data_IF_790801867563
#
_entry.id   IF_790801867563
#
_cell.length_a   1.000
_cell.length_b   1.000
_cell.length_c   1.000
_cell.angle_alpha   90.00
_cell.angle_beta   90.00
_cell.angle_gamma   90.00
#
_symmetry.space_group_name_H-M   'P 1'
#
loop_
_entity.id
_entity.type
_entity.pdbx_description
1 polymer ?
#
# COMPACT_ATOMS: atom_id res chain seq x y z
N UNK A 1 28.77 23.30 -0.19
CA UNK A 1 28.45 22.14 -0.22
C UNK A 1 29.01 21.32 -1.61
N UNK A 2 28.66 20.24 -1.77
CA UNK A 2 28.51 19.44 -3.11
C UNK A 2 27.68 19.94 -3.64
N UNK A 3 27.32 20.21 -4.96
CA UNK A 3 26.47 20.02 -5.81
C UNK A 3 26.09 18.68 -6.56
N UNK A 4 25.33 18.07 -5.84
CA UNK A 4 24.96 16.39 -6.38
C UNK A 4 24.57 16.40 -8.24
N UNK A 5 24.11 17.70 -8.96
CA UNK A 5 23.34 17.53 -10.38
C UNK A 5 23.81 16.82 -11.25
N UNK A 6 25.40 16.66 -11.68
CA UNK A 6 25.44 15.85 -12.32
C UNK A 6 25.23 14.35 -11.99
N UNK A 7 25.71 14.28 -10.85
CA UNK A 7 25.83 12.91 -10.34
C UNK A 7 24.13 12.40 -10.21
N UNK A 8 23.03 12.87 -10.38
CA UNK A 8 21.53 12.67 -10.05
C UNK A 8 21.32 12.21 -11.72
N UNK A 9 21.60 13.41 -12.16
CA UNK A 9 21.77 13.06 -13.87
C UNK A 9 22.02 11.91 -14.48
N UNK A 10 23.58 11.48 -14.11
CA UNK A 10 24.17 10.51 -14.84
C UNK A 10 23.22 9.06 -13.89
N UNK A 11 23.10 9.06 -12.32
CA UNK A 11 22.24 7.98 -11.67
C UNK A 11 21.47 7.51 -13.27
N UNK A 12 20.34 8.71 -13.42
CA UNK A 12 19.32 8.67 -13.64
C UNK A 12 18.78 7.86 -15.08
N UNK A 13 20.52 8.48 -16.15
CA UNK A 13 20.48 8.10 -17.32
C UNK A 13 21.21 6.94 -17.45
N UNK A 14 22.12 6.56 -16.47
CA UNK A 14 21.83 5.00 -16.68
C UNK A 14 21.38 4.26 -16.19
N UNK A 15 20.75 4.33 -15.34
CA UNK A 15 19.40 3.57 -14.85
C UNK A 15 18.21 2.98 -15.81
N UNK A 16 18.54 3.75 -16.82
CA UNK A 16 17.21 3.47 -18.06
C UNK A 16 18.26 2.38 -19.45
N UNK A 17 19.16 2.38 -19.49
CA UNK A 17 20.28 1.56 -19.84
C UNK A 17 20.34 0.57 -19.33
N UNK A 18 21.37 0.66 -17.96
CA UNK A 18 20.96 -1.02 -17.11
C UNK A 18 20.56 -1.80 -17.00
N UNK A 19 18.80 -1.51 -17.00
CA UNK A 19 17.95 -2.06 -16.68
C UNK A 19 17.43 -2.32 -15.62
N UNK A 20 18.19 -2.10 -14.52
CA UNK A 20 18.42 -2.13 -13.05
C UNK A 20 17.42 -1.38 -12.38
N UNK A 21 16.66 -0.40 -13.70
CA UNK A 21 15.39 0.95 -12.96
C UNK A 21 13.98 0.24 -12.31
N UNK A 22 13.79 0.51 -11.49
CA UNK A 22 12.54 0.25 -11.15
C UNK A 22 11.49 0.99 -11.30
N UNK A 23 11.93 2.20 -10.34
CA UNK A 23 10.63 3.71 -10.45
C UNK A 23 11.64 4.74 -10.36
N UNK A 24 11.18 5.82 -10.86
CA UNK A 24 11.57 7.58 -10.65
C UNK A 24 10.27 8.02 -10.31
N UNK A 25 10.35 8.87 -9.45
CA UNK A 25 9.58 9.83 -8.81
C UNK A 25 10.09 11.38 -8.63
N UNK A 26 9.24 11.95 -9.90
CA UNK A 26 9.20 13.54 -9.38
C UNK A 26 8.68 14.17 -8.83
N UNK A 27 8.65 14.85 -8.43
CA UNK A 27 7.56 15.83 -7.31
C UNK A 27 7.94 17.20 -6.88
N UNK A 28 7.59 17.93 -6.23
CA UNK A 28 7.72 19.32 -5.76
C UNK A 28 7.97 20.18 -6.76
N UNK A 29 6.65 20.53 -7.79
CA UNK A 29 7.30 21.80 -8.52
C UNK A 29 7.86 22.84 -8.34
N UNK A 30 8.23 23.04 -9.23
CA UNK A 30 9.35 24.90 -8.95
C UNK A 30 7.89 26.18 -8.78
N UNK A 31 7.43 25.82 -9.36
CA UNK A 31 6.25 26.46 -9.80
C UNK A 31 4.95 26.14 -9.31
N UNK A 32 4.10 26.94 -8.77
CA UNK A 32 2.53 26.89 -7.92
C UNK A 32 1.57 26.58 -9.37
N UNK A 33 1.92 27.12 -10.58
CA UNK A 33 1.27 26.94 -11.84
C UNK A 33 1.11 25.64 -12.89
N UNK A 34 2.50 25.23 -12.39
CA UNK A 34 2.59 23.38 -12.67
C UNK A 34 1.26 22.96 -12.75
N UNK A 35 0.39 22.61 -13.88
CA UNK A 35 -0.62 21.63 -13.39
C UNK A 35 -0.06 20.29 -13.06
N UNK A 36 0.76 19.16 -13.88
CA UNK A 36 1.69 18.35 -13.02
C UNK A 36 2.27 18.36 -12.17
N UNK A 37 1.64 17.85 -10.79
CA UNK A 37 2.13 17.78 -9.14
C UNK A 37 3.26 16.99 -8.98
N UNK A 38 3.05 15.81 -9.78
CA UNK A 38 3.88 14.46 -9.87
C UNK A 38 4.01 13.68 -10.99
N UNK A 39 5.59 13.01 -11.32
CA UNK A 39 5.73 12.40 -12.52
C UNK A 39 5.87 10.75 -11.97
N UNK A 40 5.77 9.85 -12.30
CA UNK A 40 6.02 8.29 -11.76
C UNK A 40 6.64 7.52 -12.65
N UNK A 41 7.34 7.49 -13.12
CA UNK A 41 8.44 6.66 -14.14
C UNK A 41 8.57 5.09 -13.73
N UNK A 42 8.19 3.87 -14.37
CA UNK A 42 8.59 2.91 -14.13
C UNK A 42 9.32 2.09 -15.73
N UNK A 43 10.01 1.27 -15.83
CA UNK A 43 9.58 -0.07 -17.05
C UNK A 43 8.44 -0.73 -17.38
N UNK A 44 8.59 -0.58 -18.33
CA UNK A 44 7.47 -1.51 -18.94
C UNK A 44 7.25 -2.25 -20.27
N UNK A 45 7.25 -3.58 -20.50
CA UNK A 45 7.35 -4.31 -21.71
C UNK A 45 5.94 -4.21 -22.45
N UNK A 46 6.14 -3.76 -23.61
CA UNK A 46 5.42 -3.33 -24.44
C UNK A 46 5.27 -4.32 -25.54
N UNK A 47 4.36 -4.42 -26.93
CA UNK A 47 4.25 -5.09 -28.18
C UNK A 47 5.88 -4.30 -28.82
N UNK A 48 6.45 -3.25 -28.48
CA UNK A 48 7.69 -2.51 -29.23
C UNK A 48 8.62 -3.09 -28.42
N UNK A 49 8.70 -3.44 -27.52
CA UNK A 49 10.15 -3.90 -26.63
C UNK A 49 9.81 -2.49 -25.40
N UNK A 50 10.56 -3.06 -24.67
CA UNK A 50 11.35 -2.07 -23.40
C UNK A 50 10.47 -0.83 -23.64
N UNK A 51 10.24 -0.27 -23.20
CA UNK A 51 9.52 0.96 -22.99
C UNK A 51 9.59 1.72 -21.19
N UNK A 52 9.25 3.13 -20.96
CA UNK A 52 9.32 3.62 -19.93
C UNK A 52 7.90 4.99 -19.77
N UNK A 53 7.28 3.69 -19.03
CA UNK A 53 5.71 4.79 -18.66
C UNK A 53 6.11 5.72 -17.53
N UNK A 54 5.87 7.06 -17.97
CA UNK A 54 5.71 8.37 -17.55
C UNK A 54 4.23 8.96 -17.08
N UNK A 55 3.92 8.24 -15.99
CA UNK A 55 2.32 8.74 -15.44
C UNK A 55 2.45 10.07 -14.75
N UNK A 56 1.84 10.88 -15.58
CA UNK A 56 1.66 12.80 -15.32
C UNK A 56 0.46 12.24 -14.51
N UNK A 57 0.79 13.38 -12.89
CA UNK A 57 -0.40 13.26 -12.09
C UNK A 57 -0.67 14.63 -12.02
N UNK A 58 -2.03 15.11 -12.19
CA UNK A 58 -2.76 16.66 -11.83
C UNK A 58 -3.42 15.91 -10.81
N UNK A 59 -4.18 17.45 -10.14
CA UNK A 59 -5.29 17.03 -9.03
C UNK A 59 -5.91 16.41 -9.26
N UNK A 60 -6.35 16.19 -10.29
CA UNK A 60 -7.94 15.27 -10.88
C UNK A 60 -7.92 14.52 -11.98
N UNK A 61 -6.50 14.67 -12.40
CA UNK A 61 -6.60 13.38 -13.54
C UNK A 61 -4.89 12.69 -13.89
N UNK A 62 -5.28 12.09 -14.40
CA UNK A 62 -3.86 10.61 -14.57
C UNK A 62 -3.52 10.53 -16.11
N UNK A 63 -2.65 10.90 -16.34
CA UNK A 63 -2.27 10.63 -18.11
C UNK A 63 -1.22 9.74 -18.36
N UNK A 64 -0.95 8.99 -19.42
CA UNK A 64 0.30 8.08 -19.32
C UNK A 64 1.10 8.42 -21.02
N UNK A 65 2.38 8.21 -20.72
CA UNK A 65 3.48 8.25 -22.07
C UNK A 65 4.57 7.31 -21.95
N UNK A 66 4.31 6.27 -22.89
CA UNK A 66 5.34 5.70 -22.97
C UNK A 66 6.40 6.05 -23.67
N UNK A 67 7.54 5.97 -23.47
CA UNK A 67 9.24 6.59 -24.09
C UNK A 67 10.05 5.60 -24.33
N UNK A 68 10.76 5.39 -24.70
CA UNK A 68 12.82 4.94 -25.19
C UNK A 68 13.16 5.37 -24.26
N UNK A 69 14.20 4.16 -23.90
CA UNK A 69 15.51 4.37 -23.06
C UNK A 69 16.26 6.57 -23.37
N UNK A 70 16.17 6.61 -24.76
CA UNK A 70 17.02 7.88 -25.26
C UNK A 70 16.06 9.06 -24.72
N UNK A 71 14.73 8.79 -24.73
CA UNK A 71 13.20 9.41 -25.10
C UNK A 71 13.68 10.41 -23.74
N UNK A 72 13.36 9.02 -22.64
CA UNK A 72 12.96 9.22 -21.52
C UNK A 72 14.58 9.83 -20.52
N UNK A 73 15.37 9.64 -20.75
CA UNK A 73 16.89 9.93 -20.35
C UNK A 73 16.76 11.55 -20.50
N UNK A 74 16.47 12.14 -21.54
CA UNK A 74 16.30 13.41 -22.26
C UNK A 74 15.34 13.66 -21.05
N UNK A 75 13.99 13.31 -21.23
CA UNK A 75 13.09 13.99 -20.30
C UNK A 75 13.21 13.99 -18.76
N UNK A 76 14.10 13.11 -18.27
CA UNK A 76 14.51 13.15 -16.94
C UNK A 76 15.06 14.32 -16.76
N UNK A 77 16.18 14.72 -17.46
CA UNK A 77 16.96 15.97 -17.69
C UNK A 77 16.52 17.38 -17.20
N UNK A 78 15.43 17.32 -18.56
CA UNK A 78 14.23 18.36 -18.18
C UNK A 78 13.65 18.73 -17.25
N UNK A 79 13.07 17.09 -16.45
CA UNK A 79 12.24 17.16 -15.30
C UNK A 79 13.06 17.75 -14.26
N UNK A 80 14.60 17.26 -14.16
CA UNK A 80 15.25 17.85 -13.43
C UNK A 80 15.89 19.20 -13.21
N UNK A 81 15.76 19.68 -14.29
CA UNK A 81 16.84 21.64 -14.35
C UNK A 81 15.39 22.36 -14.38
N UNK A 82 14.15 22.27 -14.71
CA UNK A 82 13.34 22.89 -15.18
C UNK A 82 12.00 22.95 -14.11
N UNK A 83 11.41 21.81 -13.79
CA UNK A 83 10.41 21.51 -13.24
C UNK A 83 9.74 20.90 -12.06
N UNK A 84 10.90 20.06 -11.61
CA UNK A 84 10.60 19.50 -9.97
C UNK A 84 12.44 19.87 -9.61
N UNK A 85 11.50 19.96 -7.90
CA UNK A 85 12.91 19.74 -6.78
C UNK A 85 13.08 18.77 -6.31
N UNK A 86 12.18 17.62 -6.37
CA UNK A 86 12.48 16.30 -5.49
C UNK A 86 12.42 15.14 -6.39
N UNK A 87 13.53 14.18 -6.33
CA UNK A 87 13.70 13.07 -6.92
C UNK A 87 13.99 11.59 -6.59
N UNK A 88 12.84 10.82 -6.73
CA UNK A 88 13.55 9.79 -5.75
C UNK A 88 13.58 8.74 -6.51
N UNK A 89 14.94 7.99 -7.23
CA UNK A 89 15.20 7.15 -8.11
C UNK A 89 15.38 5.72 -7.24
N UNK A 90 14.66 4.60 -7.73
CA UNK A 90 14.95 3.55 -6.89
C UNK A 90 15.82 2.29 -8.30
N UNK A 91 16.41 1.80 -7.82
CA UNK A 91 16.73 0.52 -8.52
C UNK A 91 16.71 -0.78 -7.89
N UNK A 92 17.56 -2.04 -8.41
CA UNK A 92 17.67 -2.95 -8.01
C UNK A 92 18.55 -2.82 -6.49
N UNK A 93 19.86 -2.00 -7.00
CA UNK A 93 21.26 -1.76 -5.44
C UNK A 93 20.95 -0.75 -5.00
N UNK A 94 19.96 0.18 -5.27
CA UNK A 94 20.22 1.27 -4.14
C UNK A 94 18.81 1.97 -4.39
N UNK A 95 18.52 2.68 -3.27
CA UNK A 95 17.72 3.67 -3.56
C UNK A 95 18.22 5.13 -3.45
N UNK A 96 18.44 6.14 -4.07
CA UNK A 96 18.32 7.49 -4.24
C UNK A 96 17.25 8.19 -4.27
N UNK A 97 17.28 9.46 -3.01
CA UNK A 97 16.71 10.20 -2.88
C UNK A 97 17.87 11.71 -3.15
N UNK A 98 17.01 12.70 -4.21
CA UNK A 98 17.40 13.92 -4.26
C UNK A 98 16.60 14.70 -3.99
N UNK A 99 16.89 15.91 -3.65
CA UNK A 99 15.85 17.03 -2.97
C UNK A 99 17.33 18.20 -3.57
N UNK A 100 16.62 19.39 -3.94
CA UNK A 100 16.68 20.92 -4.20
C UNK A 100 16.62 21.73 -3.09
N UNK A 101 18.24 22.71 -2.90
CA UNK A 101 17.49 23.63 -1.85
C UNK A 101 17.03 25.01 -2.57
N UNK A 102 16.34 26.27 -1.61
CA UNK A 102 16.03 27.36 -2.59
C UNK A 102 17.08 27.96 -3.32
N UNK A 103 18.14 27.48 -2.94
CA UNK A 103 19.72 28.09 -4.23
C UNK A 103 19.53 27.21 -5.31
N UNK A 104 18.90 26.24 -5.64
CA UNK A 104 18.99 25.22 -6.44
C UNK A 104 20.34 24.30 -6.45
N UNK A 105 20.81 24.33 -5.48
CA UNK A 105 21.64 23.14 -5.17
C UNK A 105 21.17 21.76 -4.73
N UNK A 106 21.68 20.21 -5.57
CA UNK A 106 21.16 19.35 -5.10
C UNK A 106 21.92 18.77 -3.98
N UNK A 107 21.00 17.62 -3.02
CA UNK A 107 21.44 16.79 -2.34
C UNK A 107 21.15 15.34 -2.81
N UNK A 108 22.12 14.37 -3.00
CA UNK A 108 21.95 13.37 -2.89
C UNK A 108 21.77 12.54 -1.53
N UNK A 109 21.25 11.78 -1.29
CA UNK A 109 21.28 10.20 -0.63
C UNK A 109 21.01 9.45 -1.16
N UNK A 110 21.79 8.14 -1.02
CA UNK A 110 21.77 7.18 -1.91
C UNK A 110 22.02 5.99 -0.58
N UNK A 111 20.93 5.00 -0.39
CA UNK A 111 20.96 4.31 0.71
C UNK A 111 20.82 2.93 -0.26
N UNK A 112 21.96 2.23 -0.18
CA UNK A 112 22.62 0.61 -0.99
C UNK A 112 21.13 -0.53 -0.58
N UNK A 113 20.55 -1.11 -1.35
CA UNK A 113 19.70 -2.65 -1.12
C UNK A 113 20.46 -3.14 -0.64
N UNK A 114 20.08 -3.91 0.65
CA UNK A 114 20.53 -4.73 1.65
C UNK A 114 20.36 -5.84 1.33
N UNK A 115 21.54 -6.38 0.60
CA UNK A 115 21.94 -8.15 0.34
C UNK A 115 22.05 -8.90 1.48
N UNK A 116 21.02 -9.33 2.09
CA UNK A 116 21.04 -10.09 2.90
C UNK A 116 21.96 -11.35 2.13
N UNK A 117 23.18 -11.44 2.24
CA UNK A 117 23.93 -12.60 1.87
C UNK A 117 23.66 -13.56 3.37
N UNK A 118 22.27 -14.37 2.80
CA UNK A 118 22.52 -15.56 3.66
C UNK A 118 22.85 -17.09 2.49
N UNK A 119 23.92 -17.70 2.01
CA UNK A 119 24.50 -18.51 1.53
C UNK A 119 23.22 -19.84 1.67
N UNK A 120 22.37 -19.81 0.63
CA UNK A 120 22.14 -21.18 0.02
C UNK A 120 21.30 -21.50 -1.05
N UNK A 121 22.00 -21.53 -2.25
CA UNK A 121 21.91 -21.76 -3.61
C UNK A 121 21.25 -23.11 -4.33
N UNK A 122 19.91 -22.63 -4.98
CA UNK A 122 19.68 -23.32 -6.14
C UNK A 122 18.83 -23.01 -6.96
N UNK A 123 19.64 -23.15 -8.10
CA UNK A 123 19.12 -22.84 -9.29
C UNK A 123 18.32 -21.26 -9.87
N UNK A 124 19.10 -21.00 -10.64
CA UNK A 124 17.82 -19.63 -12.38
C UNK A 124 16.89 -20.11 -12.44
N UNK A 125 16.15 -18.70 -12.21
CA UNK A 125 15.19 -19.31 -13.01
C UNK A 125 14.70 -17.25 -13.29
N UNK A 126 14.92 -17.38 -14.99
CA UNK A 126 14.57 -16.06 -15.94
C UNK A 126 13.62 -15.70 -15.73
N UNK A 127 12.89 -13.88 -15.40
CA UNK A 127 11.75 -13.53 -15.52
C UNK A 127 10.40 -13.71 -14.69
N UNK A 128 10.60 -12.95 -13.69
CA UNK A 128 9.24 -12.28 -13.40
C UNK A 128 9.03 -11.21 -12.92
N UNK A 129 8.03 -10.45 -13.43
CA UNK A 129 8.08 -8.78 -12.77
C UNK A 129 7.43 -9.31 -11.07
N UNK A 130 8.19 -9.01 -9.94
CA UNK A 130 7.52 -8.19 -8.68
C UNK A 130 8.45 -7.63 -8.10
N UNK A 131 8.01 -6.33 -8.28
CA UNK A 131 8.17 -5.40 -7.51
C UNK A 131 7.51 -5.83 -6.00
N UNK A 132 8.37 -6.74 -4.84
CA UNK A 132 7.43 -7.01 -3.90
C UNK A 132 6.96 -5.50 -2.87
N UNK A 133 5.96 -5.47 -2.99
CA UNK A 133 5.11 -4.29 -2.34
C UNK A 133 4.89 -4.83 -1.09
N UNK A 134 5.79 -4.04 -0.19
CA UNK A 134 5.58 -4.86 1.28
C UNK A 134 4.59 -4.42 2.11
N UNK A 135 3.57 -5.01 1.75
CA UNK A 135 2.40 -5.15 2.10
C UNK A 135 2.05 -5.86 3.39
N UNK A 136 1.48 -5.35 4.70
CA UNK A 136 1.68 -6.04 6.03
C UNK A 136 1.07 -7.28 6.04
N UNK A 137 -0.12 -7.41 4.69
CA UNK A 137 -0.27 -9.09 4.35
C UNK A 137 0.71 -9.21 3.30
N UNK A 138 1.52 -9.97 3.07
CA UNK A 138 3.17 -10.28 1.89
C UNK A 138 2.04 -11.54 1.61
N UNK A 139 1.65 -11.16 -0.13
CA UNK A 139 1.23 -11.95 -1.46
C UNK A 139 2.51 -13.11 -1.52
N UNK A 140 1.85 -14.48 -1.76
CA UNK A 140 2.46 -15.51 -1.99
C UNK A 140 2.54 -16.21 0.07
N UNK A 141 1.73 -15.87 0.96
CA UNK A 141 1.85 -16.71 1.93
C UNK A 141 0.69 -16.72 2.44
N UNK A 142 0.02 -17.61 2.67
CA UNK A 142 -1.08 -17.71 2.94
C UNK A 142 -1.77 -17.46 4.24
N UNK A 143 -2.49 -16.23 3.91
CA UNK A 143 -3.52 -15.98 5.06
C UNK A 143 -4.75 -16.94 5.32
N UNK A 144 -5.57 -17.22 6.41
CA UNK A 144 -6.33 -18.24 6.41
C UNK A 144 -7.45 -17.57 6.17
N UNK A 145 -7.80 -16.20 6.61
CA UNK A 145 -9.29 -15.58 6.45
C UNK A 145 -9.74 -14.94 4.64
N UNK A 146 -7.82 -14.34 4.11
CA UNK A 146 -8.52 -14.41 2.78
C UNK A 146 -8.76 -15.43 1.73
N UNK A 147 -8.01 -16.65 2.34
CA UNK A 147 -8.26 -17.91 1.82
C UNK A 147 -9.78 -18.20 2.08
N UNK A 148 -10.19 -18.22 3.26
CA UNK A 148 -11.81 -18.65 3.26
C UNK A 148 -12.72 -17.75 2.80
N UNK A 149 -12.51 -16.20 2.27
CA UNK A 149 -13.27 -15.36 1.82
C UNK A 149 -12.69 -15.45 0.22
N UNK A 150 -12.11 -16.13 -0.05
CA UNK A 150 -11.66 -15.99 -1.79
C UNK A 150 -10.69 -15.54 -2.35
N UNK A 151 -10.01 -14.52 -1.31
CA UNK A 151 -8.97 -13.72 -2.01
C UNK A 151 -7.73 -14.38 -2.33
N UNK A 152 -7.68 -14.91 -1.39
CA UNK A 152 -5.80 -15.92 -1.62
C UNK A 152 -6.91 -17.41 -1.96
N UNK A 153 -5.71 -17.68 -2.95
CA UNK A 153 -5.62 -19.70 -2.69
C UNK A 153 -5.17 -19.95 -1.15
N UNK A 154 -4.85 -21.58 -1.35
CA UNK A 154 -4.32 -22.30 -0.43
C UNK A 154 -2.90 -22.26 -0.21
N UNK A 155 -1.83 -21.98 -1.14
CA UNK A 155 -0.78 -21.40 -1.55
C UNK A 155 -0.53 -20.15 -1.15
N UNK A 156 -1.38 -19.04 -1.11
CA UNK A 156 -1.10 -17.83 -1.05
C UNK A 156 -0.90 -16.72 -1.79
N UNK A 157 -1.43 -17.30 -3.20
CA UNK A 157 -1.41 -16.60 -4.54
C UNK A 157 -2.51 -15.81 -4.05
N UNK A 158 -2.87 -14.81 -4.05
CA UNK A 158 -3.52 -13.55 -4.55
C UNK A 158 -4.65 -13.70 -6.11
N UNK A 159 -6.05 -14.44 -6.12
CA UNK A 159 -6.66 -14.66 -7.13
C UNK A 159 -6.68 -13.35 -8.19
N UNK A 160 -6.76 -13.65 -9.72
CA UNK A 160 -6.52 -12.44 -10.36
C UNK A 160 -7.42 -11.10 -10.25
N UNK A 161 -9.06 -11.73 -10.27
CA UNK A 161 -10.13 -11.03 -9.87
C UNK A 161 -10.41 -10.14 -8.56
N UNK A 162 -9.49 -10.99 -7.13
CA UNK A 162 -9.52 -10.07 -6.13
C UNK A 162 -8.36 -9.35 -6.05
N UNK A 163 -7.25 -9.16 -6.99
CA UNK A 163 -5.93 -8.09 -6.78
C UNK A 163 -6.65 -6.85 -6.34
N UNK A 164 -7.91 -6.41 -7.16
CA UNK A 164 -7.85 -5.04 -6.55
C UNK A 164 -8.41 -4.69 -5.01
N UNK A 165 -9.13 -5.61 -4.43
CA UNK A 165 -9.42 -6.49 -3.52
C UNK A 165 -8.50 -6.68 -2.07
N UNK A 166 -7.27 -7.27 -2.55
CA UNK A 166 -6.71 -7.91 -2.07
C UNK A 166 -5.54 -6.33 -1.33
N UNK A 167 -5.43 -5.21 -2.62
CA UNK A 167 -5.01 -4.23 -2.47
C UNK A 167 -5.41 -3.22 -1.21
N UNK A 168 -6.95 -3.13 -1.32
CA UNK A 168 -7.93 -2.24 -0.39
C UNK A 168 -7.64 -2.61 0.54
N UNK A 169 -7.95 -4.09 1.21
CA UNK A 169 -7.32 -4.33 2.83
C UNK A 169 -5.95 -4.19 2.83
N UNK A 170 -5.43 -4.28 2.06
CA UNK A 170 -3.36 -3.98 2.39
C UNK A 170 -3.44 -2.41 2.88
N UNK A 171 -4.14 -1.88 2.07
CA UNK A 171 -4.15 0.12 2.24
C UNK A 171 -4.58 -0.08 3.65
N UNK A 172 -6.32 -0.53 3.99
CA UNK A 172 -6.76 -0.44 4.94
C UNK A 172 -6.13 -0.61 6.17
N UNK A 173 -4.97 -1.62 6.25
CA UNK A 173 -4.49 -2.18 7.24
C UNK A 173 -3.32 -1.17 7.56
N UNK A 174 -2.98 -0.68 7.05
CA UNK A 174 -2.28 0.42 6.40
C UNK A 174 -2.56 2.21 7.53
N UNK A 175 -3.76 2.45 7.56
CA UNK A 175 -4.05 3.07 8.09
C UNK A 175 -4.57 2.69 9.69
N UNK A 176 -5.25 1.68 9.99
CA UNK A 176 -4.96 1.28 11.17
C UNK A 176 -3.71 0.88 12.16
N UNK A 177 -2.79 0.56 11.38
CA UNK A 177 -1.13 0.71 11.54
C UNK A 177 -0.64 1.76 11.81
N UNK A 178 -1.34 2.76 11.19
CA UNK A 178 -0.62 3.98 11.69
C UNK A 178 -1.04 5.23 13.28
N UNK A 179 -2.99 4.06 13.18
CA UNK A 179 -2.94 5.09 14.81
C UNK A 179 -3.08 3.86 15.46
N UNK A 180 -2.74 2.64 15.22
CA UNK A 180 -2.61 1.60 16.06
C UNK A 180 -1.71 2.04 17.67
N UNK A 181 -0.36 2.93 17.51
CA UNK A 181 0.33 3.76 19.00
C UNK A 181 -0.68 4.67 19.90
N UNK A 182 -1.51 4.96 19.61
CA UNK A 182 -2.58 5.90 20.19
C UNK A 182 -3.69 5.69 20.73
N UNK A 183 -4.08 4.45 20.20
CA UNK A 183 -5.02 3.10 21.27
C UNK A 183 -4.35 3.04 22.47
N UNK A 184 -5.11 2.50 23.56
CA UNK A 184 -4.75 2.37 24.83
C UNK A 184 -4.06 0.65 24.99
N UNK A 185 -3.06 0.38 25.49
CA UNK A 185 -2.18 -0.42 25.29
C UNK A 185 -2.18 -0.94 26.54
N UNK A 186 -2.64 -0.72 27.82
CA UNK A 186 -2.72 -0.93 28.94
C UNK A 186 -3.98 -2.23 29.51
N UNK A 187 -4.35 -2.73 28.35
CA UNK A 187 -5.56 -3.74 28.48
C UNK A 187 -6.38 -3.82 26.74
N UNK A 188 -6.58 -5.29 26.63
CA UNK A 188 -7.33 -5.56 25.42
C UNK A 188 -7.87 -4.32 24.84
N UNK A 189 -7.62 -4.40 23.35
CA UNK A 189 -8.79 -3.17 22.69
C UNK A 189 -10.55 -4.30 22.42
N UNK A 190 -11.13 -2.80 22.34
CA UNK A 190 -12.39 -3.19 22.41
C UNK A 190 -12.79 -2.64 20.64
N UNK A 191 -13.44 -3.27 19.50
CA UNK A 191 -13.13 -2.32 18.52
C UNK A 191 -14.66 -3.08 17.98
N UNK A 192 -15.58 -2.09 17.18
CA UNK A 192 -16.58 -2.51 16.85
C UNK A 192 -16.72 -1.93 15.31
N UNK A 193 -17.27 -2.54 14.71
CA UNK A 193 -17.59 -2.77 13.07
C UNK A 193 -18.72 -2.51 12.60
N UNK A 194 -19.17 -1.41 12.29
CA UNK A 194 -21.16 -0.92 11.96
C UNK A 194 -21.15 -1.40 10.49
N UNK A 195 -22.02 -1.97 10.43
CA UNK A 195 -22.09 -2.67 8.74
C UNK A 195 -21.25 -3.53 8.25
N UNK A 196 -20.65 -4.24 8.70
CA UNK A 196 -19.38 -5.15 8.68
C UNK A 196 -19.22 -6.05 7.22
N UNK A 197 -20.96 -6.23 6.84
CA UNK A 197 -20.90 -7.17 5.64
C UNK A 197 -19.54 -7.95 5.36
N UNK A 198 -19.24 -8.73 4.66
CA UNK A 198 -18.68 -9.78 4.23
C UNK A 198 -17.86 -9.33 5.41
N UNK A 199 -17.16 -8.67 6.03
CA UNK A 199 -16.40 -8.52 7.37
C UNK A 199 -14.85 -8.78 6.58
N UNK A 200 -14.29 -8.63 5.04
CA UNK A 200 -12.86 -8.43 4.53
C UNK A 200 -11.64 -7.82 6.05
N UNK A 201 -12.69 -6.20 6.22
CA UNK A 201 -11.75 -5.52 6.88
C UNK A 201 -12.36 -6.01 8.69
N UNK A 202 -12.99 -6.16 8.75
CA UNK A 202 -12.95 -6.87 10.41
C UNK A 202 -12.23 -8.05 10.78
N UNK A 203 -11.99 -9.42 9.77
CA UNK A 203 -10.83 -10.33 10.02
C UNK A 203 -9.58 -9.82 9.58
N UNK A 204 -9.35 -8.64 8.64
CA UNK A 204 -7.96 -8.00 8.57
C UNK A 204 -7.54 -7.16 9.52
N UNK A 205 -8.65 -6.67 10.32
CA UNK A 205 -8.11 -5.56 11.97
C UNK A 205 -7.86 -6.75 12.77
N UNK A 206 -8.83 -8.18 12.75
CA UNK A 206 -8.35 -8.95 14.13
C UNK A 206 -6.95 -9.27 13.72
N UNK A 207 -6.89 -9.73 12.30
CA UNK A 207 -5.14 -10.73 11.83
C UNK A 207 -4.27 -9.63 12.28
N UNK A 208 -4.08 -8.32 11.83
CA UNK A 208 -3.12 -7.21 11.96
C UNK A 208 -3.07 -6.96 13.49
N UNK A 209 -4.26 -6.97 14.93
CA UNK A 209 -3.66 -6.99 16.07
C UNK A 209 -3.63 -8.43 16.81
N UNK A 210 -4.24 -9.69 16.56
CA UNK A 210 -3.69 -10.81 16.99
C UNK A 210 -2.47 -11.33 16.32
N UNK A 211 -1.60 -11.40 15.12
CA UNK A 211 -0.76 -12.06 14.41
C UNK A 211 0.38 -11.07 14.06
N UNK A 212 -0.02 -9.37 13.78
CA UNK A 212 1.16 -8.97 13.30
C UNK A 212 1.52 -8.41 14.87
N UNK A 213 0.99 -7.20 15.30
CA UNK A 213 1.39 -6.28 16.65
C UNK A 213 1.22 -7.03 17.72
N UNK A 214 0.58 -8.35 17.60
CA UNK A 214 0.54 -8.95 19.39
C UNK A 214 -0.38 -8.01 20.33
N UNK A 215 -0.90 -7.75 19.87
CA UNK A 215 -1.90 -7.03 21.12
C UNK A 215 -3.18 -8.08 21.08
N UNK A 216 -3.86 -7.76 22.14
CA UNK A 216 -4.92 -8.21 22.64
C UNK A 216 -5.94 -7.54 22.02
N UNK A 217 -6.83 -8.11 21.41
CA UNK A 217 -8.39 -7.09 21.32
C UNK A 217 -9.95 -8.08 20.83
N UNK A 218 -11.02 -7.31 21.46
CA UNK A 218 -11.90 -7.78 21.63
C UNK A 218 -12.75 -6.87 20.03
N UNK A 219 -12.68 -7.71 19.25
CA UNK A 219 -13.68 -7.27 18.15
C UNK A 219 -15.42 -7.89 18.05
N UNK A 220 -16.05 -6.73 17.70
CA UNK A 220 -17.54 -6.89 17.43
C UNK A 220 -18.15 -6.63 16.12
N UNK A 221 -18.57 -7.49 15.08
CA UNK A 221 -18.93 -6.83 13.88
C UNK A 221 -20.46 -7.24 13.38
N UNK A 222 -21.27 -6.30 13.07
CA UNK A 222 -22.20 -6.22 13.29
C UNK A 222 -23.35 -5.63 11.67
N UNK A 223 -24.21 -6.53 11.60
CA UNK A 223 -24.83 -6.19 10.39
C UNK A 223 -26.24 -6.67 9.94
N UNK A 224 -26.94 -6.23 9.28
CA UNK A 224 -28.84 -6.42 9.32
C UNK A 224 -29.18 -7.38 8.95
N UNK A 225 -28.27 -7.91 8.24
CA UNK A 225 -28.09 -9.20 7.09
C UNK A 225 -28.58 -10.82 7.92
N UNK A 226 -28.76 -11.46 8.31
CA UNK A 226 -28.71 -12.65 9.32
C UNK A 226 -27.80 -13.74 8.17
N UNK A 227 -27.83 -13.54 7.02
CA UNK A 227 -27.64 -14.50 5.94
C UNK A 227 -25.57 -14.06 6.03
N UNK A 228 -25.56 -12.82 5.99
CA UNK A 228 -24.10 -12.16 6.19
C UNK A 228 -23.02 -12.97 7.77
N UNK A 229 -23.90 -12.10 9.07
CA UNK A 229 -23.90 -12.77 10.34
C UNK A 229 -23.22 -14.29 9.84
N UNK A 230 -24.22 -14.80 9.96
CA UNK A 230 -23.95 -16.31 10.07
C UNK A 230 -22.36 -16.83 9.25
N UNK A 231 -22.50 -16.43 7.43
CA UNK A 231 -21.45 -16.94 7.33
C UNK A 231 -20.23 -16.18 8.11
N UNK A 232 -20.15 -15.50 8.49
CA UNK A 232 -19.30 -14.61 9.03
C UNK A 232 -18.82 -15.53 10.86
N UNK A 233 -19.58 -15.93 11.32
CA UNK A 233 -19.55 -16.82 12.85
C UNK A 233 -19.00 -18.37 12.08
N UNK A 234 -19.26 -18.45 10.48
CA UNK A 234 -18.69 -19.90 10.34
C UNK A 234 -17.51 -19.77 9.96
N UNK A 235 -17.13 -18.21 9.52
CA UNK A 235 -15.53 -17.96 9.53
C UNK A 235 -14.89 -18.26 10.32
N UNK A 236 -15.33 -17.50 11.98
CA UNK A 236 -14.85 -17.61 13.24
C UNK A 236 -14.56 -18.96 13.58
N UNK A 237 -15.23 -19.84 13.81
CA UNK A 237 -15.52 -21.44 13.90
C UNK A 237 -14.60 -22.12 13.28
N UNK A 238 -14.63 -22.01 12.25
CA UNK A 238 -13.48 -22.73 11.09
C UNK A 238 -12.40 -22.21 11.21
N UNK A 239 -11.80 -21.10 11.58
CA UNK A 239 -10.60 -20.47 12.08
C UNK A 239 -9.83 -20.59 13.37
N UNK A 240 -10.67 -20.61 14.21
CA UNK A 240 -10.81 -20.60 15.65
C UNK A 240 -10.35 -19.61 16.16
N UNK A 241 -10.85 -18.52 15.58
CA UNK A 241 -10.28 -16.97 15.75
C UNK A 241 -11.08 -16.45 16.95
N UNK A 242 -10.02 -16.05 18.48
CA UNK A 242 -10.72 -15.85 19.55
C UNK A 242 -11.25 -14.10 19.69
N UNK A 243 -11.62 -13.80 20.39
CA UNK A 243 -12.04 -12.00 20.96
C UNK A 243 -12.81 -11.97 19.42
N UNK A 244 -13.17 -12.38 18.64
CA UNK A 244 -14.28 -12.21 17.32
C UNK A 244 -15.97 -12.78 17.16
N UNK A 245 -16.53 -11.85 17.30
CA UNK A 245 -17.48 -12.11 17.22
C UNK A 245 -18.51 -11.18 16.42
N UNK A 246 -19.82 -11.53 15.79
CA UNK A 246 -20.84 -10.72 14.66
C UNK A 246 -22.32 -11.22 15.01
N UNK A 247 -22.79 -9.82 14.82
CA UNK A 247 -23.99 -10.38 16.24
C UNK A 247 -24.92 -9.42 14.71
N UNK A 248 -26.22 -9.96 14.53
CA UNK A 248 -27.62 -9.16 13.68
C UNK A 248 -28.11 -8.37 14.30
N UNK A 249 -27.52 -6.67 13.64
CA UNK A 249 -28.24 -5.97 14.57
C UNK A 249 -27.54 -4.69 13.56
N UNK A 250 -27.69 -2.96 13.87
CA UNK A 250 -27.26 -1.75 13.87
C UNK A 250 -26.80 -1.08 14.93
N UNK A 251 -25.94 0.06 14.47
CA UNK A 251 -25.69 1.02 15.71
C UNK A 251 -26.84 1.34 16.45
N UNK A 252 -27.81 1.62 16.32
CA UNK A 252 -29.21 1.79 16.99
C UNK A 252 -29.79 1.14 18.03
N UNK A 253 -29.27 -0.12 17.87
CA UNK A 253 -29.55 -0.99 18.89
C UNK A 253 -28.37 -1.38 20.33
N UNK A 254 -26.74 -1.18 19.33
CA UNK A 254 -25.71 -1.51 19.75
C UNK A 254 -25.49 -0.78 21.50
N UNK A 255 -25.42 -1.83 22.63
CA UNK A 255 -24.95 -0.64 23.60
C UNK A 255 -23.88 -1.85 24.14
N UNK A 256 -22.67 -1.12 24.26
CA UNK A 256 -21.35 -1.70 24.88
C UNK A 256 -21.38 -1.50 25.63
N UNK A 257 -21.60 -2.61 27.20
CA UNK A 257 -21.28 -2.16 28.81
C UNK A 257 -19.85 -1.60 29.11
N UNK A 258 -18.97 -1.25 27.98
CA UNK A 258 -17.67 -0.81 27.83
C UNK A 258 -17.45 -0.16 26.73
N UNK A 259 -16.34 0.95 27.52
CA UNK A 259 -15.63 1.87 26.36
C UNK A 259 -15.02 1.35 25.42
N UNK A 260 -15.60 1.73 23.73
CA UNK A 260 -15.14 1.18 22.66
C UNK A 260 -13.59 2.27 22.77
N UNK A 261 -12.73 1.10 21.93
CA UNK A 261 -11.13 2.08 21.82
C UNK A 261 -11.43 2.78 20.08
N UNK A 262 -11.97 1.61 19.53
CA UNK A 262 -12.05 2.00 17.61
C UNK A 262 -13.17 1.52 17.25
N UNK A 263 -13.85 1.99 16.06
CA UNK A 263 -14.75 2.30 15.85
C UNK A 263 -14.56 2.26 13.86
N UNK A 264 -15.21 1.05 13.60
CA UNK A 264 -14.62 0.66 11.73
C UNK A 264 -16.58 0.98 11.32
N UNK A 265 -16.48 1.91 10.67
CA UNK A 265 -17.95 1.95 9.52
C UNK A 265 -17.62 2.76 8.24
N UNK A 266 -18.03 1.73 7.24
CA UNK A 266 -17.82 2.09 5.87
C UNK A 266 -18.80 1.86 5.03
N UNK A 267 -18.93 2.54 4.10
CA UNK A 267 -20.26 2.94 3.26
C UNK A 267 -21.49 3.53 4.23
N UNK A 268 -20.96 4.25 5.04
CA UNK A 268 -22.27 4.79 6.04
C UNK A 268 -22.22 6.56 5.53
N UNK A 269 -22.83 6.35 4.26
CA UNK A 269 -23.07 7.85 3.18
C UNK A 269 -24.70 7.41 3.44
N UNK A 270 -25.47 6.85 4.15
CA UNK A 270 -26.87 6.68 4.22
C UNK A 270 -26.98 6.48 5.59
N UNK A 271 -27.11 7.56 6.47
CA UNK A 271 -27.46 7.46 7.96
C UNK A 271 -26.59 6.85 8.91
N UNK A 272 -25.51 5.92 8.59
CA UNK A 272 -25.00 5.41 9.64
C UNK A 272 -23.59 6.13 10.14
N UNK A 273 -23.18 7.10 9.71
CA UNK A 273 -22.17 8.03 9.58
C UNK A 273 -23.07 9.09 11.22
N UNK A 274 -23.98 9.30 10.92
CA UNK A 274 -24.20 10.20 11.89
C UNK A 274 -24.73 9.60 12.90
N UNK A 275 -25.36 8.28 12.76
CA UNK A 275 -25.64 7.20 13.96
C UNK A 275 -24.53 6.70 14.50
N UNK A 276 -23.35 7.37 13.91
CA UNK A 276 -21.87 6.73 14.68
C UNK A 276 -21.38 7.49 14.83
N UNK A 277 -21.45 8.78 15.31
CA UNK A 277 -21.04 9.84 15.99
C UNK A 277 -21.85 10.56 17.56
N UNK A 278 -23.39 10.38 17.36
CA UNK A 278 -24.77 10.41 18.43
C UNK A 278 -24.17 9.68 19.37
#
# INVERSE_FOLDING_TARGET
>A
MPDHSKELVRLLCESVLSGGLQKVVFSGPRTATESVRRVDVRPVEIREGRRFQFTLQTETQQTHQNLDAQEAAAEFKRLCQDVYRNVRLVTDSATSDARTSRKGVWFLKTIAATVNTDENSAASEVESHNRIRNYLIPEGVPCPFLIHTGVMSRDGSVKANHSRKFRQINRFLEFIHDIAGALPSDRPLRIVDFGCGKSYLTFATHYLFSHILKRECHIVGLDRRTDVIETCRKIVTSLSLPNLEFHVGDISGFLSTDPVDLMISLHACDTATDDAIA
#
